data_IF_453082205794
#
_entry.id   IF_453082205794
#
_cell.length_a   1.000
_cell.length_b   1.000
_cell.length_c   1.000
_cell.angle_alpha   90.00
_cell.angle_beta   90.00
_cell.angle_gamma   90.00
#
_symmetry.space_group_name_H-M   'P 1'
#
loop_
_entity.id
_entity.type
_entity.pdbx_description
1 polymer ?
#
# COMPACT_ATOMS: atom_id res chain seq x y z
N UNK A 1 5.47 -7.53 -15.71
CA UNK A 1 5.97 -7.22 -14.75
C UNK A 1 5.15 -6.25 -13.53
N UNK A 2 5.01 -4.88 -14.46
CA UNK A 2 3.73 -3.70 -13.61
C UNK A 2 2.84 -4.73 -12.88
N UNK A 3 1.85 -5.85 -13.04
CA UNK A 3 0.90 -5.89 -12.25
C UNK A 3 1.57 -6.49 -11.34
N UNK A 4 2.71 -7.33 -11.06
CA UNK A 4 3.55 -7.83 -10.02
C UNK A 4 4.06 -7.20 -8.53
N UNK A 5 3.93 -6.17 -9.59
CA UNK A 5 4.60 -4.61 -8.41
C UNK A 5 2.95 -4.52 -7.92
N UNK A 6 1.90 -4.30 -8.34
CA UNK A 6 0.51 -4.20 -7.79
C UNK A 6 -0.03 -4.61 -6.87
N UNK A 7 0.30 -5.75 -7.36
CA UNK A 7 0.01 -7.20 -6.29
C UNK A 7 0.49 -7.37 -5.08
N UNK A 8 1.90 -7.02 -5.19
CA UNK A 8 2.81 -6.90 -4.11
C UNK A 8 2.49 -6.18 -3.20
N UNK A 9 2.25 -4.64 -3.73
CA UNK A 9 1.94 -3.42 -2.99
C UNK A 9 0.63 -3.70 -2.31
N UNK A 10 0.14 -4.69 -2.61
CA UNK A 10 -1.62 -4.78 -2.13
C UNK A 10 -1.55 -5.30 -0.61
N UNK A 11 -0.34 -6.45 -1.09
CA UNK A 11 -0.43 -7.65 -0.29
C UNK A 11 0.34 -7.09 0.78
N UNK A 12 1.14 -6.23 0.98
CA UNK A 12 1.99 -5.24 2.03
C UNK A 12 0.76 -4.59 2.62
N UNK A 13 -0.19 -3.77 2.33
CA UNK A 13 -1.12 -3.03 2.46
C UNK A 13 -2.00 -3.80 3.27
N UNK A 14 -2.55 -4.90 3.02
CA UNK A 14 -2.98 -5.91 3.63
C UNK A 14 -2.52 -6.59 5.45
N UNK A 15 -1.05 -6.73 5.16
CA UNK A 15 -0.08 -7.46 6.25
C UNK A 15 -0.12 -6.01 7.08
N UNK A 16 0.39 -4.81 6.83
CA UNK A 16 0.08 -3.25 7.57
C UNK A 16 -1.21 -3.19 7.95
N UNK A 17 -2.11 -3.55 7.87
CA UNK A 17 -3.24 -2.95 8.62
C UNK A 17 -3.69 -4.22 9.14
N UNK A 18 -3.36 -5.39 8.70
CA UNK A 18 -3.43 -6.54 9.89
C UNK A 18 -2.75 -6.41 11.25
N UNK A 19 -1.82 -5.80 10.94
CA UNK A 19 -0.66 -5.65 12.61
C UNK A 19 -1.38 -4.36 12.74
N UNK A 20 -1.51 -3.87 12.28
CA UNK A 20 -2.52 -2.23 12.66
C UNK A 20 -3.53 -2.34 13.74
N UNK A 21 -4.45 -3.68 13.40
CA UNK A 21 -5.01 -4.04 14.28
C UNK A 21 -5.00 -4.78 15.03
N UNK A 22 -4.04 -5.05 15.42
CA UNK A 22 -3.71 -6.18 16.64
C UNK A 22 -2.78 -5.55 17.27
N UNK A 23 -2.12 -4.54 16.56
CA UNK A 23 -0.87 -3.70 17.38
C UNK A 23 -2.35 -2.91 18.94
N UNK A 24 -0.98 -3.30 20.01
CA UNK A 24 -2.23 -2.62 21.32
C UNK A 24 -1.17 -1.08 21.33
N UNK A 25 -0.27 -0.71 20.56
CA UNK A 25 0.62 0.09 20.90
C UNK A 25 -0.14 1.60 20.18
N UNK A 26 -0.42 2.70 20.44
CA UNK A 26 -1.51 3.36 19.86
C UNK A 26 -0.21 3.95 18.13
N UNK A 27 1.22 4.44 18.83
CA UNK A 27 1.73 5.13 18.14
C UNK A 27 2.58 4.22 17.36
N UNK A 28 2.39 2.66 17.25
CA UNK A 28 2.95 2.03 16.04
C UNK A 28 2.03 1.67 15.29
N UNK A 29 0.59 1.04 15.31
CA UNK A 29 -0.93 1.65 15.25
C UNK A 29 -0.23 2.52 13.90
N UNK A 30 -0.77 3.90 14.40
CA UNK A 30 -0.71 5.10 13.68
C UNK A 30 0.06 5.10 12.94
N UNK A 31 1.58 5.04 12.92
CA UNK A 31 2.66 4.89 12.31
C UNK A 31 2.12 3.67 10.82
N UNK A 32 1.43 2.52 11.54
CA UNK A 32 1.71 1.68 10.10
C UNK A 32 0.48 1.61 9.21
N UNK A 33 -0.42 2.38 10.10
CA UNK A 33 -1.77 3.59 9.26
C UNK A 33 -1.16 4.50 8.17
N UNK A 34 -0.21 5.07 8.40
CA UNK A 34 0.35 6.08 7.66
C UNK A 34 1.54 5.88 6.73
N UNK A 35 2.03 4.18 6.71
CA UNK A 35 2.86 3.71 6.07
C UNK A 35 1.61 2.97 4.49
N UNK A 36 0.15 2.21 5.21
CA UNK A 36 -0.14 2.14 4.21
C UNK A 36 -0.82 3.00 3.49
N UNK A 37 -1.20 4.33 3.90
CA UNK A 37 -1.56 5.36 2.59
C UNK A 37 -0.38 5.66 1.73
N UNK A 38 0.73 5.58 2.50
CA UNK A 38 1.94 6.51 1.47
C UNK A 38 2.04 4.87 0.22
N UNK A 39 2.07 3.63 0.51
CA UNK A 39 2.30 2.43 0.07
C UNK A 39 0.68 2.86 -1.01
N UNK A 40 -0.34 3.16 -1.09
CA UNK A 40 -1.43 3.09 -1.73
C UNK A 40 -1.40 4.17 -2.49
N UNK A 41 -0.79 5.02 -2.43
CA UNK A 41 -0.27 6.29 -3.25
C UNK A 41 0.40 5.99 -4.51
N UNK A 42 1.72 5.14 -3.97
CA UNK A 42 2.54 4.49 -4.62
C UNK A 42 1.53 3.59 -5.74
N UNK A 43 0.73 2.62 -5.46
CA UNK A 43 0.41 1.93 -6.43
C UNK A 43 -0.60 2.46 -6.81
N UNK A 44 -1.28 3.60 -6.78
CA UNK A 44 -2.14 4.32 -7.37
C UNK A 44 -1.36 5.38 -8.53
N UNK A 45 0.01 5.70 -8.46
CA UNK A 45 0.56 6.48 -9.26
C UNK A 45 0.97 5.36 -10.13
N UNK A 46 2.10 4.62 -9.81
CA UNK A 46 2.20 3.58 -10.85
C UNK A 46 1.04 3.24 -11.70
N UNK A 47 -0.30 2.50 -11.31
CA UNK A 47 -1.87 2.36 -11.85
C UNK A 47 -2.01 3.24 -13.02
N UNK A 48 -1.75 4.78 -12.64
CA UNK A 48 -1.97 6.06 -13.85
C UNK A 48 -1.08 5.75 -14.50
N UNK A 49 0.48 5.75 -14.39
CA UNK A 49 1.46 5.77 -15.18
C UNK A 49 1.03 4.84 -16.43
N UNK A 50 0.47 3.78 -15.87
CA UNK A 50 0.30 2.69 -16.72
C UNK A 50 -0.68 3.29 -17.46
N UNK A 51 -1.63 3.52 -17.34
CA UNK A 51 -2.95 3.98 -18.22
C UNK A 51 -2.63 5.06 -18.82
N UNK A 52 -1.77 5.77 -18.77
CA UNK A 52 -1.23 7.09 -20.03
C UNK A 52 -0.34 6.36 -20.61
N UNK A 53 0.14 5.71 -20.63
CA UNK A 53 1.00 4.71 -21.85
C UNK A 53 0.71 4.19 -22.54
N UNK A 54 -0.98 3.10 -22.25
CA UNK A 54 -1.84 2.63 -23.02
C UNK A 54 -2.88 3.28 -23.73
N UNK A 55 -2.67 4.77 -23.74
CA UNK A 55 -3.29 5.81 -24.70
C UNK A 55 -2.09 6.31 -26.27
#
# INVERSE_FOLDING_TARGET
MIQIKIYAGIAVLILFFGISLFSKDPIKSELMVAFSIIIGILIYKQLSNQKNIQK
#
